data_IF_740196202204
#
_entry.id   IF_740196202204
#
_cell.length_a   1.000
_cell.length_b   1.000
_cell.length_c   1.000
_cell.angle_alpha   90.00
_cell.angle_beta   90.00
_cell.angle_gamma   90.00
#
_symmetry.space_group_name_H-M   'P 1'
#
loop_
_entity.id
_entity.type
_entity.pdbx_description
1 polymer ?
#
# COMPACT_ATOMS: atom_id res chain seq x y z
N UNK A 1 -14.68 3.97 8.86
CA UNK A 1 -13.42 3.58 8.44
C UNK A 1 -12.13 4.24 8.49
N UNK A 2 -12.50 5.36 8.83
CA UNK A 2 -11.09 6.71 8.38
C UNK A 2 -10.12 6.47 10.24
N UNK A 3 -11.13 6.24 11.31
CA UNK A 3 -9.90 5.99 12.42
C UNK A 3 -9.85 4.64 12.19
N UNK A 4 -10.03 3.43 11.70
CA UNK A 4 -9.25 2.41 11.69
C UNK A 4 -8.28 2.64 10.65
N UNK A 5 -8.16 3.70 9.70
CA UNK A 5 -7.35 4.05 8.67
C UNK A 5 -5.87 4.50 9.53
N UNK A 6 -5.85 5.65 10.30
CA UNK A 6 -5.20 6.08 11.08
C UNK A 6 -4.97 5.04 12.21
N UNK A 7 -5.56 4.24 12.98
CA UNK A 7 -4.89 3.08 13.48
C UNK A 7 -4.20 2.35 12.46
N UNK A 8 -3.95 1.69 11.12
CA UNK A 8 -3.33 1.31 10.13
C UNK A 8 -1.77 1.84 9.64
N UNK A 9 -2.24 3.05 9.86
CA UNK A 9 -0.74 4.27 9.55
C UNK A 9 -0.17 3.76 10.53
N UNK A 10 -0.31 4.34 11.69
CA UNK A 10 0.29 4.29 12.98
C UNK A 10 0.80 2.72 12.86
N UNK A 11 0.20 1.53 13.17
CA UNK A 11 0.31 -0.13 13.01
C UNK A 11 1.14 -0.12 12.14
N UNK A 12 1.28 0.25 10.86
CA UNK A 12 2.23 -0.42 9.55
C UNK A 12 3.66 0.36 9.89
N UNK A 13 3.70 2.06 10.15
CA UNK A 13 5.29 2.34 10.84
C UNK A 13 5.21 1.67 12.11
N UNK A 14 4.98 1.71 13.26
CA UNK A 14 5.24 0.64 14.17
C UNK A 14 5.73 -0.72 14.13
N UNK A 15 4.74 -1.54 13.62
CA UNK A 15 5.45 -2.50 13.14
C UNK A 15 6.90 -3.07 12.23
N UNK A 16 7.42 -2.22 10.65
CA UNK A 16 8.47 -2.19 10.42
C UNK A 16 9.55 -1.59 11.57
N UNK A 17 8.81 0.07 12.72
CA UNK A 17 10.01 0.22 13.10
C UNK A 17 10.57 -1.13 14.02
N UNK A 18 9.54 -1.82 14.63
CA UNK A 18 9.41 -2.68 15.93
C UNK A 18 10.58 -3.71 15.23
N UNK A 19 10.45 -4.06 14.17
CA UNK A 19 11.42 -5.26 12.84
C UNK A 19 12.88 -5.30 13.50
N UNK A 20 12.88 -3.68 12.81
CA UNK A 20 14.62 -3.31 12.41
C UNK A 20 15.06 -3.39 13.93
N UNK A 21 14.25 -2.58 15.26
CA UNK A 21 14.80 -2.68 16.51
C UNK A 21 15.32 -4.29 16.92
N UNK A 22 14.94 -5.24 15.92
CA UNK A 22 14.97 -6.75 16.57
C UNK A 22 15.78 -6.82 15.76
N UNK A 23 16.65 -5.94 14.90
CA UNK A 23 17.77 -7.06 14.40
C UNK A 23 17.52 -7.29 12.92
N UNK A 24 16.81 -6.82 12.39
CA UNK A 24 16.48 -6.97 10.86
C UNK A 24 16.85 -5.72 9.93
N UNK A 25 17.53 -6.05 8.69
CA UNK A 25 17.58 -4.79 8.28
C UNK A 25 16.50 -3.79 7.59
N UNK A 26 16.79 -2.83 7.67
CA UNK A 26 15.77 -1.90 6.84
C UNK A 26 14.97 -2.10 5.86
N UNK A 27 15.88 -2.56 4.85
CA UNK A 27 15.24 -3.39 3.22
C UNK A 27 13.98 -4.47 4.24
N UNK A 28 14.58 -4.91 4.59
CA UNK A 28 13.85 -6.67 4.97
C UNK A 28 12.45 -5.73 6.27
N UNK A 29 12.95 -5.61 7.10
CA UNK A 29 12.17 -5.00 8.07
C UNK A 29 10.33 -4.49 7.35
N UNK A 30 11.29 -3.22 6.57
CA UNK A 30 9.95 -2.49 5.72
C UNK A 30 9.41 -3.23 4.50
N UNK A 31 9.58 -3.94 4.05
CA UNK A 31 9.31 -5.32 2.84
C UNK A 31 8.15 -6.25 3.86
N UNK A 32 8.87 -6.53 4.67
CA UNK A 32 7.97 -7.48 5.42
C UNK A 32 6.63 -6.67 6.30
N UNK A 33 6.37 -5.39 6.53
CA UNK A 33 5.93 -4.54 7.07
C UNK A 33 4.72 -4.41 5.71
N UNK A 34 5.40 -4.01 4.87
CA UNK A 34 4.12 -3.89 3.64
C UNK A 34 3.58 -5.30 2.87
N UNK A 35 4.66 -6.23 3.11
CA UNK A 35 4.08 -7.44 2.86
C UNK A 35 2.60 -7.96 3.80
N UNK A 36 2.73 -7.67 5.30
CA UNK A 36 1.77 -8.12 6.34
C UNK A 36 0.36 -6.86 5.33
N UNK A 37 0.85 -5.44 5.86
CA UNK A 37 -0.13 -4.95 4.87
C UNK A 37 -1.14 -5.47 3.59
N UNK A 38 -0.32 -5.91 2.72
CA UNK A 38 -0.77 -5.95 1.33
C UNK A 38 -1.91 -7.46 1.73
N UNK A 39 -1.09 -8.75 2.38
CA UNK A 39 -1.96 -9.83 2.77
C UNK A 39 -3.54 -9.50 3.66
N UNK A 40 -2.93 -8.45 4.59
CA UNK A 40 -4.41 -7.46 5.37
C UNK A 40 -5.50 -6.59 4.53
N UNK A 41 -4.78 -6.20 3.24
CA UNK A 41 -6.06 -5.99 2.13
C UNK A 41 -6.28 -6.92 1.31
N UNK A 42 -6.12 -8.31 1.05
CA UNK A 42 -6.33 -9.24 0.11
C UNK A 42 -8.18 -10.10 0.20
N UNK A 43 -8.27 -9.81 1.69
CA UNK A 43 -9.48 -10.46 2.16
C UNK A 43 -10.82 -9.10 1.58
N UNK A 44 -10.60 -8.49 1.06
CA UNK A 44 -11.50 -6.78 0.42
C UNK A 44 -11.89 -8.07 -0.79
N UNK A 45 -11.85 -8.91 -1.52
CA UNK A 45 -12.64 -9.67 -2.50
C UNK A 45 -13.93 -10.03 -2.10
N UNK A 46 -13.35 -10.49 -0.64
CA UNK A 46 -14.66 -11.46 0.12
C UNK A 46 -15.75 -10.13 0.45
N UNK A 47 -15.55 -9.24 0.44
CA UNK A 47 -16.15 -7.62 0.67
C UNK A 47 -17.87 -8.30 -0.15
N UNK A 48 -17.52 -8.58 -1.49
CA UNK A 48 -18.88 -8.47 -2.50
C UNK A 48 -19.64 -9.58 -2.00
N UNK A 49 -19.08 -10.61 -1.39
CA UNK A 49 -20.32 -11.94 -0.82
C UNK A 49 -20.86 -11.97 0.81
N UNK A 50 -20.54 -10.41 1.26
CA UNK A 50 -20.72 -10.59 2.50
C UNK A 50 -22.55 -10.02 2.48
N UNK A 51 -23.05 -10.32 3.04
CA UNK A 51 -25.01 -10.11 3.20
C UNK A 51 -24.82 -9.38 4.48
N UNK A 52 -23.92 -9.22 5.41
CA UNK A 52 -24.00 -8.28 6.66
C UNK A 52 -23.05 -6.92 6.53
N UNK A 53 -23.89 -6.12 6.44
CA UNK A 53 -23.23 -4.54 6.49
C UNK A 53 -22.04 -4.02 7.26
N UNK A 54 -21.91 -4.62 8.30
CA UNK A 54 -21.13 -4.84 9.47
C UNK A 54 -20.02 -5.77 9.26
N UNK A 55 -19.98 -7.21 8.53
CA UNK A 55 -19.23 -7.51 8.03
C UNK A 55 -18.43 -6.90 6.54
N UNK A 56 -18.78 -6.25 6.23
CA UNK A 56 -18.58 -5.72 4.68
C UNK A 56 -17.64 -4.56 5.16
N UNK A 57 -18.49 -3.75 6.41
CA UNK A 57 -17.68 -2.51 7.08
C UNK A 57 -16.40 -3.13 7.21
N UNK A 58 -16.54 -3.78 8.39
CA UNK A 58 -15.05 -4.71 8.99
C UNK A 58 -14.12 -4.64 7.63
N UNK A 59 -13.97 -5.73 6.80
CA UNK A 59 -13.30 -6.05 5.69
C UNK A 59 -13.04 -4.77 5.14
N UNK A 60 -13.72 -3.84 4.71
CA UNK A 60 -13.41 -2.74 3.76
C UNK A 60 -12.75 -1.74 4.95
N UNK A 61 -12.93 -2.00 6.05
CA UNK A 61 -12.20 -0.80 7.21
C UNK A 61 -10.55 -2.01 7.40
N UNK A 62 -10.50 -2.84 7.66
CA UNK A 62 -9.39 -3.87 7.38
C UNK A 62 -8.35 -3.08 6.27
N UNK A 63 -8.97 -3.23 5.19
CA UNK A 63 -8.04 -2.75 3.52
C UNK A 63 -7.90 -1.17 3.63
N UNK A 64 -8.64 -0.64 4.18
CA UNK A 64 -7.88 0.99 4.46
C UNK A 64 -7.29 1.24 5.64
N UNK A 65 -7.00 0.16 6.62
CA UNK A 65 -6.28 0.65 7.48
C UNK A 65 -5.10 0.00 7.35
N UNK A 66 -5.07 -1.43 6.36
CA UNK A 66 -4.09 -1.91 5.88
C UNK A 66 -3.39 -0.76 4.45
N UNK A 67 -3.89 -0.35 3.81
CA UNK A 67 -3.57 0.88 2.91
C UNK A 67 -2.92 1.78 3.68
N UNK A 68 -3.07 2.20 4.40
CA UNK A 68 -2.56 3.24 5.46
C UNK A 68 -0.86 2.72 5.96
N UNK A 69 -1.10 1.60 6.42
CA UNK A 69 0.29 0.95 7.00
C UNK A 69 1.36 0.72 5.71
N UNK A 70 0.45 0.77 4.35
CA UNK A 70 1.46 0.41 3.09
C UNK A 70 1.78 1.89 2.79
N UNK A 71 1.25 2.42 3.08
CA UNK A 71 1.43 3.97 2.25
C UNK A 71 2.42 4.63 3.44
N UNK A 72 2.19 4.50 4.55
CA UNK A 72 3.36 4.75 5.66
C UNK A 72 4.58 4.40 5.11
N UNK A 73 4.84 2.88 5.30
CA UNK A 73 5.78 2.23 4.79
C UNK A 73 6.47 2.93 3.54
N UNK A 74 6.14 3.38 2.40
CA UNK A 74 6.46 3.39 1.35
C UNK A 74 6.82 4.85 1.11
N UNK A 75 6.45 6.01 2.03
CA UNK A 75 6.62 7.04 2.15
C UNK A 75 8.48 7.11 2.79
N UNK A 76 8.28 6.45 4.12
CA UNK A 76 8.98 6.34 4.71
C UNK A 76 10.27 5.42 4.02
N UNK A 77 10.15 4.54 3.38
CA UNK A 77 11.24 4.09 2.15
C UNK A 77 11.51 5.17 1.42
N UNK A 78 11.27 6.35 0.98
CA UNK A 78 12.07 7.00 0.08
C UNK A 78 12.52 7.90 1.38
N UNK A 79 12.20 8.09 2.19
CA UNK A 79 13.33 8.95 2.95
C UNK A 79 14.51 7.72 3.72
N UNK A 80 14.54 6.64 3.42
CA UNK A 80 15.67 5.57 4.24
C UNK A 80 16.70 5.68 2.81
N UNK A 81 16.17 5.74 1.72
CA UNK A 81 16.85 5.47 0.44
C UNK A 81 17.63 6.80 -0.20
N UNK A 82 16.84 7.66 0.17
CA UNK A 82 17.60 9.27 -1.01
C UNK A 82 18.11 10.00 0.30
N UNK A 83 18.82 10.84 -0.02
CA UNK A 83 19.55 11.50 0.01
C UNK A 83 18.45 12.99 0.88
N UNK A 84 18.39 13.67 1.58
CA UNK A 84 17.61 15.14 2.69
C UNK A 84 17.02 15.60 1.14
N UNK A 85 17.95 15.88 0.53
CA UNK A 85 17.77 17.07 -1.03
C UNK A 85 17.24 16.43 -1.94
N UNK A 86 16.57 15.06 -2.16
CA UNK A 86 16.61 14.53 -3.08
C UNK A 86 14.69 13.86 -2.36
N UNK A 87 14.61 13.58 -1.16
CA UNK A 87 13.41 12.96 -0.63
C UNK A 87 12.06 13.82 -1.03
N UNK A 88 11.89 15.49 -1.16
CA UNK A 88 10.65 16.12 -1.67
C UNK A 88 10.74 16.19 -2.97
N UNK A 89 11.25 16.37 -4.09
CA UNK A 89 11.32 15.49 -5.50
C UNK A 89 11.32 14.26 -5.54
N UNK A 90 11.82 12.97 -5.09
CA UNK A 90 10.51 11.75 -5.31
C UNK A 90 9.72 11.69 -4.89
N UNK A 91 9.12 11.82 -3.96
CA UNK A 91 7.82 12.15 -3.28
C UNK A 91 6.58 12.79 -3.87
N UNK A 92 7.27 13.75 -4.37
CA UNK A 92 6.36 14.70 -5.26
C UNK A 92 5.69 14.07 -6.61
N UNK A 93 7.20 13.12 -7.60
CA UNK A 93 7.11 12.45 -8.36
C UNK A 93 5.84 11.13 -8.06
N UNK A 94 6.38 10.80 -6.94
CA UNK A 94 5.54 9.32 -6.79
C UNK A 94 4.34 10.17 -6.61
N UNK A 95 3.76 11.13 -5.72
CA UNK A 95 2.46 11.35 -5.37
C UNK A 95 1.48 11.99 -6.86
N UNK A 96 2.47 12.67 -7.84
CA UNK A 96 1.92 12.78 -9.30
C UNK A 96 1.79 11.24 -10.23
N UNK A 97 2.49 10.54 -9.96
CA UNK A 97 2.21 9.40 -10.78
C UNK A 97 0.79 8.61 -9.83
N UNK A 98 0.96 8.90 -8.22
CA UNK A 98 0.08 7.85 -7.94
C UNK A 98 -1.59 8.99 -7.99
N UNK A 99 -1.76 10.31 -8.06
CA UNK A 99 -2.66 10.97 -9.04
C UNK A 99 -3.33 10.26 -10.20
N UNK A 100 -2.28 10.44 -11.01
CA UNK A 100 -2.41 9.88 -12.49
C UNK A 100 -3.11 7.93 -12.44
N UNK A 101 -3.15 7.55 -11.34
CA UNK A 101 -3.10 5.66 -11.00
C UNK A 101 -4.36 5.91 -10.66
N UNK A 102 -4.55 6.85 -9.69
CA UNK A 102 -5.96 6.96 -9.12
C UNK A 102 -7.54 7.75 -10.39
N UNK A 103 -6.71 8.29 -10.95
CA UNK A 103 -7.65 9.02 -12.41
C UNK A 103 -8.11 7.81 -12.92
N UNK A 104 -7.29 6.97 -13.40
CA UNK A 104 -7.22 5.66 -14.37
C UNK A 104 -8.16 4.65 -13.75
N UNK A 105 -7.72 4.32 -12.48
CA UNK A 105 -8.45 3.61 -11.77
C UNK A 105 -10.42 3.88 -11.24
N UNK A 106 -10.17 5.23 -11.35
CA UNK A 106 -11.76 5.90 -11.60
C UNK A 106 -12.47 5.42 -12.64
N UNK A 107 -11.81 5.71 -13.70
CA UNK A 107 -12.24 5.46 -15.01
C UNK A 107 -12.40 3.98 -15.37
N UNK A 108 -11.55 3.15 -14.83
CA UNK A 108 -11.64 1.62 -15.27
C UNK A 108 -12.71 1.16 -14.29
N UNK A 109 -13.14 1.50 -13.05
CA UNK A 109 -14.30 1.47 -11.86
C UNK A 109 -15.62 1.48 -12.66
N UNK A 110 -15.60 3.03 -13.36
CA UNK A 110 -16.87 3.26 -14.04
C UNK A 110 -17.03 2.33 -15.03
N UNK A 111 -16.42 2.52 -16.02
CA UNK A 111 -16.33 1.35 -16.89
C UNK A 111 -16.28 -0.31 -17.00
N UNK A 112 -16.12 -0.62 -16.07
CA UNK A 112 -16.09 -2.06 -15.30
C UNK A 112 -17.76 -2.16 -15.14
N UNK A 113 -18.24 -1.21 -14.25
CA UNK A 113 -19.50 -1.29 -13.70
C UNK A 113 -20.63 -0.52 -14.94
N UNK A 114 -20.45 0.09 -16.20
CA UNK A 114 -21.40 -0.18 -17.28
C UNK A 114 -21.11 -1.03 -17.90
N UNK A 115 -20.09 -2.08 -17.81
CA UNK A 115 -19.78 -3.21 -18.65
C UNK A 115 -20.37 -4.32 -18.68
N UNK A 116 -19.85 -4.62 -17.06
CA UNK A 116 -20.07 -6.07 -16.32
C UNK A 116 -20.98 -6.07 -15.52
N UNK A 117 -21.54 -4.83 -14.63
CA UNK A 117 -22.87 -4.52 -14.13
C UNK A 117 -22.29 -4.86 -12.56
N UNK A 118 -20.67 -5.56 -12.45
CA UNK A 118 -20.34 -5.89 -11.08
C UNK A 118 -19.31 -5.48 -10.39
N UNK A 119 -19.15 -5.36 -8.77
CA UNK A 119 -18.24 -5.01 -8.22
C UNK A 119 -17.23 -5.74 -8.18
N UNK A 120 -17.20 -7.29 -8.49
CA UNK A 120 -16.15 -8.60 -8.45
C UNK A 120 -14.72 -8.19 -8.88
N UNK A 121 -14.75 -7.76 -10.79
CA UNK A 121 -13.81 -7.81 -10.88
C UNK A 121 -12.50 -6.67 -10.31
N UNK A 122 -13.44 -5.65 -9.35
CA UNK A 122 -12.74 -4.13 -8.73
C UNK A 122 -12.19 -4.83 -7.66
N UNK A 123 -12.51 -5.25 -6.67
CA UNK A 123 -12.35 -5.69 -5.46
C UNK A 123 -11.60 -7.19 -5.42
N UNK A 124 -11.12 -7.93 -6.93
CA UNK A 124 -10.11 -8.87 -6.59
C UNK A 124 -9.03 -8.03 -7.50
N UNK A 125 -9.34 -7.20 -7.98
CA UNK A 125 -8.19 -6.28 -8.40
C UNK A 125 -7.32 -5.63 -7.49
N UNK A 126 -8.56 -4.80 -6.15
CA UNK A 126 -7.63 -4.38 -5.38
C UNK A 126 -6.99 -5.02 -4.40
N UNK A 127 -7.66 -6.59 -4.32
CA UNK A 127 -7.47 -7.10 -3.18
C UNK A 127 -5.63 -8.12 -3.46
N UNK A 128 -5.39 -7.67 -5.38
CA UNK A 128 -4.31 -8.35 -5.27
C UNK A 128 -3.17 -7.62 -5.98
N UNK A 129 -3.31 -6.03 -6.50
CA UNK A 129 -2.66 -5.26 -6.42
C UNK A 129 -1.71 -4.75 -5.68
N UNK A 130 -1.70 -5.09 -4.00
CA UNK A 130 -0.69 -4.33 -3.26
C UNK A 130 0.73 -5.47 -3.34
N UNK A 131 -0.14 -7.06 -3.70
CA UNK A 131 1.05 -8.35 -3.30
C UNK A 131 2.09 -8.19 -5.14
N UNK A 132 0.86 -7.49 -6.14
CA UNK A 132 2.09 -7.66 -7.55
C UNK A 132 2.62 -5.78 -7.45
N UNK A 133 2.31 -5.12 -6.61
CA UNK A 133 3.11 -3.74 -6.54
C UNK A 133 4.35 -4.12 -5.73
N UNK A 134 4.47 -4.90 -4.62
CA UNK A 134 5.33 -5.49 -3.56
C UNK A 134 6.23 -6.53 -4.33
N UNK A 135 5.76 -7.51 -5.44
CA UNK A 135 7.13 -7.88 -5.80
C UNK A 135 7.33 -7.32 -6.98
N UNK A 136 6.75 -6.41 -7.99
CA UNK A 136 7.63 -5.10 -8.62
C UNK A 136 8.53 -4.32 -7.69
N UNK A 137 8.18 -3.71 -6.38
CA UNK A 137 9.13 -3.15 -6.31
C UNK A 137 10.33 -3.85 -5.61
N UNK A 138 9.81 -4.91 -5.00
CA UNK A 138 11.25 -5.93 -4.58
C UNK A 138 12.04 -6.72 -6.13
N UNK A 139 11.74 -6.42 -7.58
CA UNK A 139 12.59 -7.17 -8.63
C UNK A 139 13.02 -5.49 -8.98
N UNK A 140 12.46 -4.89 -8.68
CA UNK A 140 13.64 -3.32 -9.43
C UNK A 140 14.24 -3.26 -8.15
N UNK A 141 14.05 -2.87 -6.54
CA UNK A 141 14.87 -3.08 -5.76
C UNK A 141 15.33 -3.99 -4.62
N UNK A 142 15.75 -5.11 -4.95
CA UNK A 142 16.40 -6.00 -4.32
C UNK A 142 16.62 -5.45 -2.93
N UNK A 143 17.73 -4.20 -3.18
CA UNK A 143 18.27 -4.25 -1.65
C UNK A 143 18.20 -2.70 -1.93
N UNK A 144 17.41 -2.51 -0.87
CA UNK A 144 17.68 -0.61 -0.42
C UNK A 144 18.32 0.22 0.35
N UNK A 145 19.74 0.38 -0.88
CA UNK A 145 20.54 0.77 -0.31
C UNK A 145 20.60 2.38 -0.20
N UNK A 146 20.86 3.27 0.76
CA UNK A 146 21.12 4.59 0.23
C UNK A 146 21.80 5.32 -1.31
N UNK A 147 21.17 6.05 -1.86
CA UNK A 147 21.59 6.67 -3.13
C UNK A 147 22.73 7.82 -2.73
N UNK A 148 23.84 7.29 -3.33
CA UNK A 148 24.96 8.38 -3.71
C UNK A 148 24.53 9.34 -4.66
N UNK A 149 24.18 10.22 -4.44
CA UNK A 149 24.18 11.44 -5.67
C UNK A 149 25.58 11.82 -5.82
N UNK A 150 25.95 12.69 -6.76
CA UNK A 150 26.94 13.24 -6.95
C UNK A 150 27.00 14.39 -6.52
N UNK A 151 27.82 15.29 -6.29
CA UNK A 151 28.64 16.42 -5.54
C UNK A 151 27.97 17.44 -6.42
#
# INVERSE_FOLDING_TARGET
IYLLADVGSIGGGWLSSRLIARGLSVNAGRKIAMLVCALCVTPVSLAVFADDLLVAVGIIGLAAAAHQGWSANLFTLASDVMPRRAVASLVGIGGMAGAVGGMLMAKYVGAALEGVGSYTPIFVGIGSVYLVALLISHLLSPQLEPARLPA
#
